data_IF_364177521648
#
_entry.id   IF_364177521648
#
_cell.length_a   1.000
_cell.length_b   1.000
_cell.length_c   1.000
_cell.angle_alpha   90.00
_cell.angle_beta   90.00
_cell.angle_gamma   90.00
#
_symmetry.space_group_name_H-M   'P 1'
#
loop_
_entity.id
_entity.type
_entity.pdbx_description
1 polymer ?
#
# COMPACT_ATOMS: atom_id res chain seq x y z
N UNK A 1 -28.28 18.82 2.32
CA UNK A 1 -27.64 19.14 1.26
C UNK A 1 -26.64 18.96 0.89
N UNK A 2 -25.55 17.83 0.38
CA UNK A 2 -24.14 18.02 0.43
C UNK A 2 -23.70 18.79 -0.96
N UNK A 3 -23.04 19.99 -0.22
CA UNK A 3 -22.25 20.48 -1.63
C UNK A 3 -21.29 19.47 -2.16
N UNK A 4 -21.38 18.95 -3.28
CA UNK A 4 -19.93 18.44 -3.87
C UNK A 4 -19.41 19.13 -4.10
N UNK A 5 -18.17 19.31 -3.50
CA UNK A 5 -17.02 19.93 -4.42
C UNK A 5 -16.77 19.81 -5.54
N UNK A 6 -16.82 21.11 -6.64
CA UNK A 6 -16.89 20.72 -7.91
C UNK A 6 -15.13 20.80 -7.82
N UNK A 7 -14.30 19.44 -8.09
CA UNK A 7 -12.74 19.70 -8.15
C UNK A 7 -12.55 20.89 -9.81
N UNK A 8 -12.19 21.71 -10.10
CA UNK A 8 -11.82 22.59 -10.76
C UNK A 8 -10.82 22.10 -11.43
N UNK A 9 -10.01 21.81 -11.81
CA UNK A 9 -8.90 21.47 -12.44
C UNK A 9 -8.18 19.87 -11.64
N UNK A 10 -7.58 19.07 -13.16
CA UNK A 10 -6.80 17.77 -12.16
C UNK A 10 -5.74 18.00 -12.17
N UNK A 11 -5.68 17.10 -10.54
CA UNK A 11 -4.30 17.02 -9.68
C UNK A 11 -2.90 16.44 -10.77
N UNK A 12 -3.12 15.77 -11.61
CA UNK A 12 -2.43 15.17 -12.29
C UNK A 12 -2.29 13.89 -12.33
N UNK A 13 -1.43 12.82 -12.95
CA UNK A 13 -1.67 11.08 -12.05
C UNK A 13 -0.59 10.78 -13.75
N UNK A 14 -0.54 9.10 -13.65
CA UNK A 14 -0.20 8.78 -14.49
C UNK A 14 -1.02 7.65 -14.94
N UNK A 15 -1.37 7.56 -16.83
CA UNK A 15 -2.68 6.94 -16.54
C UNK A 15 -3.78 7.71 -17.62
N UNK A 16 -4.55 7.61 -18.70
CA UNK A 16 -5.52 8.35 -19.63
C UNK A 16 -6.86 8.77 -18.87
N UNK A 17 -6.79 8.45 -17.99
CA UNK A 17 -8.11 8.91 -16.65
C UNK A 17 -8.22 10.77 -16.51
N UNK A 18 -9.26 11.10 -15.90
CA UNK A 18 -9.42 12.77 -16.02
C UNK A 18 -8.58 12.90 -14.96
N UNK A 19 -7.90 12.48 -13.78
CA UNK A 19 -6.87 12.80 -12.67
C UNK A 19 -8.18 13.52 -11.69
N UNK A 20 -9.29 13.31 -11.53
CA UNK A 20 -10.17 13.79 -10.61
C UNK A 20 -10.85 12.98 -9.68
N UNK A 21 -10.88 11.64 -9.06
CA UNK A 21 -11.19 11.11 -8.51
C UNK A 21 -11.11 11.07 -7.11
N UNK A 22 -12.02 11.02 -6.57
CA UNK A 22 -12.07 11.13 -4.97
C UNK A 22 -12.71 10.93 -3.79
N UNK A 23 -12.17 10.97 -2.37
CA UNK A 23 -13.50 9.92 -1.27
C UNK A 23 -14.75 10.04 -1.62
N UNK A 24 -15.22 11.26 -1.71
CA UNK A 24 -16.66 11.37 -2.14
C UNK A 24 -17.21 10.18 -3.70
N UNK A 25 -16.06 10.44 -4.16
CA UNK A 25 -16.88 9.35 -5.19
C UNK A 25 -16.89 7.83 -5.09
N UNK A 26 -15.80 7.23 -4.31
CA UNK A 26 -15.69 5.77 -3.46
C UNK A 26 -16.95 5.86 -2.92
N UNK A 27 -17.09 6.72 -1.72
CA UNK A 27 -18.32 7.25 -0.83
C UNK A 27 -19.84 6.82 -2.24
N UNK A 28 -19.82 7.52 -3.05
CA UNK A 28 -20.88 7.00 -3.93
C UNK A 28 -20.72 5.78 -4.48
N UNK A 29 -19.75 5.00 -4.80
CA UNK A 29 -19.70 4.05 -5.31
C UNK A 29 -19.87 2.33 -4.60
N UNK A 30 -19.90 2.58 -3.37
CA UNK A 30 -20.27 1.81 -2.28
C UNK A 30 -21.28 1.03 -2.37
N UNK A 31 -22.57 0.92 -3.10
CA UNK A 31 -23.71 0.45 -2.97
C UNK A 31 -23.33 -0.25 -4.08
N UNK A 32 -22.84 0.17 -5.50
CA UNK A 32 -22.42 -0.61 -6.86
C UNK A 32 -20.84 -1.88 -5.89
N UNK A 33 -20.39 -1.04 -5.47
CA UNK A 33 -19.15 -2.14 -4.81
C UNK A 33 -19.73 -4.15 -4.42
N UNK A 34 -20.74 -2.83 -3.21
CA UNK A 34 -21.42 -4.05 -2.30
C UNK A 34 -22.83 -4.89 -3.73
N UNK A 35 -23.24 -4.40 -4.29
CA UNK A 35 -23.90 -5.11 -5.35
C UNK A 35 -23.37 -6.65 -6.73
N UNK A 36 -21.79 -6.21 -6.69
CA UNK A 36 -20.82 -6.93 -7.74
C UNK A 36 -20.97 -8.12 -6.45
N UNK A 37 -20.86 -8.20 -5.35
CA UNK A 37 -20.82 -9.52 -4.70
C UNK A 37 -19.54 -8.97 -3.86
N UNK A 38 -18.80 -8.12 -3.99
CA UNK A 38 -17.46 -7.70 -2.80
C UNK A 38 -17.92 -7.80 -1.36
N UNK A 39 -16.74 -7.78 -0.46
CA UNK A 39 -16.86 -7.95 0.85
C UNK A 39 -15.37 -6.75 1.30
N UNK A 40 -14.92 -6.17 0.48
CA UNK A 40 -13.78 -5.32 0.66
C UNK A 40 -13.34 -4.28 -0.24
N UNK A 41 -12.75 -3.17 0.53
CA UNK A 41 -12.52 -2.04 -0.64
C UNK A 41 -10.72 -1.91 -0.24
N UNK A 42 -9.98 -1.88 -1.23
CA UNK A 42 -8.87 -1.79 -1.00
C UNK A 42 -8.64 -0.20 -1.74
N UNK A 43 -8.24 1.12 -1.20
CA UNK A 43 -7.66 2.40 -1.75
C UNK A 43 -6.15 2.03 -1.89
N UNK A 44 -5.60 2.28 -2.83
CA UNK A 44 -3.88 2.99 -3.11
C UNK A 44 -4.20 4.62 -1.75
N UNK A 45 -2.60 4.59 -1.84
CA UNK A 45 -2.85 5.67 -0.58
C UNK A 45 -3.21 6.71 -0.75
N UNK A 46 -3.58 7.13 -0.07
CA UNK A 46 -4.88 8.40 0.09
C UNK A 46 -4.23 9.65 0.94
N UNK A 47 -2.52 9.18 1.44
CA UNK A 47 -2.08 10.47 2.35
C UNK A 47 -1.08 11.36 1.65
N UNK A 48 -1.17 12.43 2.17
CA UNK A 48 -0.80 14.06 2.12
C UNK A 48 0.60 13.59 1.04
N UNK A 49 0.94 13.56 -0.15
CA UNK A 49 1.89 13.65 -1.13
C UNK A 49 2.81 15.18 -0.96
N UNK A 50 1.62 15.95 -0.44
CA UNK A 50 2.04 17.51 -0.67
C UNK A 50 2.08 18.25 -2.46
N UNK A 51 1.04 17.86 -2.96
CA UNK A 51 0.85 18.35 -4.08
C UNK A 51 1.95 19.24 -5.01
N UNK A 52 2.54 19.28 -5.68
CA UNK A 52 3.34 20.19 -6.44
C UNK A 52 4.40 20.83 -5.70
N UNK A 53 5.03 20.34 -4.57
CA UNK A 53 6.32 19.92 -3.60
C UNK A 53 6.80 19.53 -4.65
N UNK A 54 8.73 19.53 -4.09
CA UNK A 54 9.53 18.92 -5.41
C UNK A 54 9.84 17.53 -4.65
N UNK A 55 10.22 16.77 -5.53
CA UNK A 55 10.65 15.46 -5.39
C UNK A 55 12.36 16.03 -4.91
N UNK A 56 12.46 15.82 -3.95
CA UNK A 56 14.09 15.51 -3.06
C UNK A 56 14.63 14.61 -3.51
N UNK A 57 15.83 14.37 -4.60
CA UNK A 57 16.33 13.27 -4.96
C UNK A 57 17.58 13.20 -4.06
N UNK A 58 18.09 11.64 -3.63
CA UNK A 58 19.24 11.39 -3.36
C UNK A 58 20.48 12.21 -3.65
N UNK A 59 20.72 12.31 -4.97
CA UNK A 59 21.75 13.39 -5.40
C UNK A 59 21.99 15.08 -5.20
N UNK A 60 20.40 15.21 -4.36
CA UNK A 60 20.25 16.38 -4.04
C UNK A 60 19.72 17.51 -4.87
N UNK A 61 19.24 16.78 -6.10
CA UNK A 61 18.60 17.58 -6.90
C UNK A 61 17.10 17.34 -6.39
N UNK A 62 16.05 18.49 -7.43
CA UNK A 62 14.88 18.70 -7.01
C UNK A 62 13.93 18.86 -8.29
N UNK A 63 13.43 17.87 -8.76
CA UNK A 63 12.33 18.10 -9.50
C UNK A 63 10.92 18.06 -9.12
N UNK A 64 9.83 18.82 -9.88
CA UNK A 64 8.26 18.85 -9.55
C UNK A 64 7.85 17.35 -10.55
N UNK A 65 7.22 16.49 -10.44
CA UNK A 65 6.20 15.82 -10.40
C UNK A 65 4.84 15.34 -10.14
N UNK A 66 3.92 16.30 -10.42
CA UNK A 66 2.66 16.22 -9.87
C UNK A 66 2.10 14.95 -10.26
N UNK A 67 2.30 14.38 -11.69
CA UNK A 67 1.97 12.92 -11.47
C UNK A 67 2.14 12.23 -11.17
N UNK A 68 3.56 11.81 -10.23
CA UNK A 68 3.68 11.20 -9.09
C UNK A 68 2.92 11.39 -7.88
N UNK A 69 2.94 12.70 -7.43
CA UNK A 69 1.95 13.08 -6.50
C UNK A 69 0.76 12.64 -6.49
N UNK A 70 -0.29 12.44 -7.49
CA UNK A 70 -1.11 11.96 -7.97
C UNK A 70 -1.51 11.02 -7.79
N UNK A 71 -0.24 9.69 -7.50
CA UNK A 71 -0.78 8.23 -7.60
C UNK A 71 -0.65 8.18 -5.78
N UNK A 72 -0.10 8.93 -4.68
CA UNK A 72 -0.39 8.67 -3.27
C UNK A 72 1.31 8.14 -3.01
N UNK A 73 1.68 7.42 -3.85
CA UNK A 73 2.71 6.24 -3.66
C UNK A 73 3.99 6.68 -2.97
N UNK A 74 4.05 8.06 -2.98
CA UNK A 74 5.69 8.57 -2.48
C UNK A 74 4.78 10.11 -1.38
N UNK A 75 4.62 9.39 -0.52
CA UNK A 75 3.50 10.09 0.60
C UNK A 75 4.82 11.30 1.24
N UNK A 76 4.20 12.08 2.04
CA UNK A 76 5.20 13.01 2.61
C UNK A 76 4.30 13.61 3.95
N UNK A 77 3.46 13.38 4.02
CA UNK A 77 3.08 13.25 5.67
C UNK A 77 1.96 11.77 5.44
N UNK A 78 1.89 10.94 6.36
CA UNK A 78 1.92 9.93 6.49
C UNK A 78 0.10 9.91 7.52
N UNK A 79 -0.02 11.07 8.35
CA UNK A 79 -0.62 11.62 9.23
C UNK A 79 -2.08 12.25 9.15
N UNK A 80 -1.96 12.57 7.38
CA UNK A 80 -3.41 13.86 6.71
C UNK A 80 -3.68 12.84 5.87
N UNK A 81 -4.79 13.19 5.21
CA UNK A 81 -5.17 12.86 4.28
C UNK A 81 -4.94 13.86 3.17
N UNK A 82 -4.46 13.77 1.57
CA UNK A 82 -4.31 14.39 0.75
C UNK A 82 -5.47 15.39 0.35
N UNK A 83 -5.67 16.60 0.34
CA UNK A 83 -6.23 17.51 0.35
C UNK A 83 -6.98 17.30 -0.98
N UNK A 84 -6.25 17.15 -1.94
CA UNK A 84 -6.49 16.88 -3.48
C UNK A 84 -7.91 15.58 -3.80
N UNK A 85 -7.77 14.65 -2.12
CA UNK A 85 -8.57 13.15 -2.16
C UNK A 85 -9.53 13.47 -1.27
N UNK A 86 -9.50 14.57 -0.14
CA UNK A 86 -10.73 14.88 0.81
C UNK A 86 -9.94 15.55 1.95
N UNK A 87 -10.62 14.92 2.87
CA UNK A 87 -10.16 15.09 4.53
C UNK A 87 -10.29 14.06 5.06
N UNK A 88 -9.60 14.56 6.29
CA UNK A 88 -10.03 13.15 7.56
C UNK A 88 -11.53 12.92 7.82
N UNK A 89 -12.20 14.06 8.10
CA UNK A 89 -13.50 13.36 8.26
C UNK A 89 -14.48 12.61 6.93
N UNK A 90 -13.64 12.77 5.15
CA UNK A 90 -14.55 12.39 4.34
C UNK A 90 -13.90 10.84 4.76
N UNK A 91 -12.53 10.86 4.21
CA UNK A 91 -12.17 9.10 4.88
C UNK A 91 -12.64 8.76 6.55
N UNK A 92 -13.20 9.18 7.46
CA UNK A 92 -13.69 8.78 8.37
C UNK A 92 -15.76 8.08 7.99
N UNK A 93 -16.03 8.82 6.87
CA UNK A 93 -17.29 8.95 6.58
C UNK A 93 -17.31 7.43 5.51
N UNK A 94 -16.02 7.72 4.76
CA UNK A 94 -15.77 6.33 3.79
C UNK A 94 -15.54 4.83 4.73
N UNK A 95 -15.23 5.15 5.75
CA UNK A 95 -15.27 3.86 6.58
C UNK A 95 -16.37 3.18 6.91
N UNK A 96 -17.08 4.25 7.77
CA UNK A 96 -18.28 4.26 8.43
C UNK A 96 -19.54 3.71 7.31
N UNK A 97 -19.22 4.22 6.38
CA UNK A 97 -20.37 4.46 4.83
C UNK A 97 -20.06 2.50 4.72
N UNK A 98 -18.65 2.39 4.62
CA UNK A 98 -18.39 0.87 3.79
C UNK A 98 -18.91 0.07 5.01
N UNK A 99 -18.39 0.18 6.25
CA UNK A 99 -18.75 -1.03 6.83
C UNK A 99 -20.41 -1.28 7.53
N UNK A 100 -21.33 -0.25 7.73
CA UNK A 100 -22.27 -0.29 7.60
C UNK A 100 -23.31 -0.59 6.07
N UNK A 101 -22.08 -1.19 5.07
CA UNK A 101 -22.48 -2.16 4.23
C UNK A 101 -22.12 -3.32 4.34
N UNK A 102 -20.98 -3.62 5.30
CA UNK A 102 -20.83 -4.82 5.52
C UNK A 102 -19.19 -5.25 4.55
N UNK A 103 -18.89 -3.89 4.15
CA UNK A 103 -17.72 -3.62 3.46
C UNK A 103 -16.46 -3.77 4.41
N UNK A 104 -15.75 -4.39 4.52
CA UNK A 104 -14.30 -3.83 4.94
C UNK A 104 -13.27 -3.11 4.19
N UNK A 105 -12.47 -1.92 4.65
CA UNK A 105 -11.89 -1.19 4.06
C UNK A 105 -10.45 -1.47 4.56
N UNK A 106 -9.59 -1.55 3.20
CA UNK A 106 -7.95 -1.70 3.45
C UNK A 106 -7.14 -0.36 2.68
N UNK A 107 -6.21 -0.04 3.55
CA UNK A 107 -5.29 1.03 3.17
C UNK A 107 -4.09 0.69 2.73
N UNK A 108 -3.31 1.44 1.76
CA UNK A 108 -2.31 0.79 1.42
C UNK A 108 -1.13 1.83 1.99
N UNK A 109 -0.20 1.17 2.49
CA UNK A 109 1.37 1.51 3.17
C UNK A 109 2.20 0.95 2.66
N UNK A 110 3.18 2.40 2.31
CA UNK A 110 4.22 2.32 1.04
C UNK A 110 5.33 2.36 2.64
N UNK A 111 5.71 1.34 2.95
CA UNK A 111 7.13 1.99 4.74
C UNK A 111 8.01 1.37 4.23
N UNK A 112 8.62 1.08 2.81
CA UNK A 112 9.76 1.17 2.31
C UNK A 112 10.41 2.81 2.03
N UNK A 113 9.88 2.95 1.63
CA UNK A 113 10.32 4.46 0.59
C UNK A 113 9.05 5.61 0.62
N UNK A 114 9.49 6.82 0.87
CA UNK A 114 8.28 8.38 0.93
C UNK A 114 9.15 9.60 0.14
N UNK A 115 8.27 10.57 0.09
CA UNK A 115 9.08 12.01 -0.74
C UNK A 115 9.98 12.14 0.47
N UNK A 116 10.69 13.18 -0.31
CA UNK A 116 11.67 14.12 0.73
C UNK A 116 10.94 15.07 1.44
N UNK A 117 11.62 15.35 2.65
CA UNK A 117 10.78 16.11 3.79
C UNK A 117 9.60 15.62 4.35
N UNK A 118 9.79 14.80 4.92
CA UNK A 118 8.47 13.76 5.81
C UNK A 118 8.51 14.91 7.10
N UNK A 119 6.93 14.63 7.44
CA UNK A 119 6.36 15.28 8.23
C UNK A 119 6.59 14.52 9.35
N UNK A 120 6.73 14.82 10.79
CA UNK A 120 6.80 13.74 11.63
C UNK A 120 5.94 13.38 12.05
N UNK A 121 5.53 12.20 12.80
CA UNK A 121 4.56 11.49 13.08
C UNK A 121 4.24 12.31 14.33
N UNK A 122 2.94 12.13 14.78
CA UNK A 122 2.01 12.80 15.85
C UNK A 122 2.85 12.47 16.89
N UNK A 123 4.28 11.83 17.37
CA UNK A 123 4.65 11.74 18.58
C UNK A 123 6.03 11.61 18.13
N UNK A 124 6.09 12.66 17.15
CA UNK A 124 7.52 13.11 17.27
C UNK A 124 8.72 12.15 15.69
N UNK A 125 8.48 11.39 15.79
CA UNK A 125 8.87 10.41 15.21
C UNK A 125 9.23 10.67 13.93
N UNK A 126 10.58 10.56 13.57
CA UNK A 126 11.07 10.26 11.82
C UNK A 126 11.52 9.06 11.35
N UNK A 127 11.54 8.66 10.42
CA UNK A 127 12.15 7.27 9.67
C UNK A 127 13.71 7.99 9.40
N UNK A 128 14.51 7.03 9.17
CA UNK A 128 15.85 7.79 8.87
C UNK A 128 16.49 7.33 7.15
N UNK A 129 16.83 7.87 6.56
CA UNK A 129 16.85 7.45 4.89
C UNK A 129 17.65 6.79 4.95
N UNK A 130 18.28 5.91 4.00
CA UNK A 130 19.28 5.12 3.44
C UNK A 130 20.27 6.28 2.44
N UNK A 131 21.13 6.00 2.97
CA UNK A 131 22.36 6.78 2.09
C UNK A 131 23.19 6.40 1.26
N UNK A 132 23.27 5.24 1.35
CA UNK A 132 24.00 4.09 -0.03
C UNK A 132 23.77 4.14 -0.86
N UNK A 133 24.40 4.94 -2.03
CA UNK A 133 23.73 4.71 -3.43
C UNK A 133 23.02 3.58 -3.95
N UNK A 134 23.80 2.75 -3.46
CA UNK A 134 22.88 0.98 -3.98
C UNK A 134 22.08 0.90 -3.50
N UNK A 135 20.82 1.48 -3.08
CA UNK A 135 19.47 1.18 -2.07
C UNK A 135 18.49 1.93 -3.09
N UNK A 136 19.27 2.36 -3.65
CA UNK A 136 18.54 3.60 -4.81
C UNK A 136 18.15 2.97 -6.28
N UNK A 137 16.82 1.93 -6.44
CA UNK A 137 16.59 1.72 -7.77
C UNK A 137 16.81 3.05 -9.10
N UNK A 138 17.62 2.29 -9.88
CA UNK A 138 18.47 3.26 -11.36
C UNK A 138 19.30 4.35 -10.39
N UNK A 139 19.79 4.33 -9.39
CA UNK A 139 20.58 5.51 -9.30
C UNK A 139 20.20 6.40 -8.19
N UNK A 140 20.55 7.53 -7.78
CA UNK A 140 20.73 8.42 -6.77
C UNK A 140 20.19 9.58 -7.69
N UNK A 141 20.42 9.70 -8.50
CA UNK A 141 19.53 10.86 -9.99
C UNK A 141 17.97 10.87 -10.40
N UNK A 142 18.00 8.96 -10.30
CA UNK A 142 16.72 9.19 -10.99
C UNK A 142 15.74 9.02 -9.69
N UNK A 143 15.96 8.08 -8.89
CA UNK A 143 15.17 7.79 -7.65
C UNK A 143 14.30 9.15 -6.98
N UNK A 144 12.80 9.21 -6.86
CA UNK A 144 11.97 10.40 -6.66
C UNK A 144 11.45 10.76 -5.08
N UNK A 145 12.56 10.09 -4.47
CA UNK A 145 12.37 10.34 -3.13
C UNK A 145 13.56 9.54 -2.00
N UNK A 146 12.87 9.05 -0.77
CA UNK A 146 13.94 8.67 -0.49
C UNK A 146 13.69 7.09 0.43
N UNK A 147 14.27 6.06 0.38
CA UNK A 147 14.35 4.98 0.91
C UNK A 147 14.72 4.84 2.04
N UNK A 148 14.23 3.97 2.86
CA UNK A 148 14.50 3.72 4.61
C UNK A 148 15.33 2.76 4.45
N UNK A 149 16.38 3.23 5.95
CA UNK A 149 17.28 2.71 6.12
C UNK A 149 16.21 1.86 7.68
N UNK A 150 16.06 0.76 7.63
CA UNK A 150 15.56 -0.40 8.83
C UNK A 150 16.91 -0.64 9.79
N UNK A 151 17.99 -0.44 9.88
CA UNK A 151 18.67 -0.80 10.74
C UNK A 151 18.88 0.23 11.87
N UNK A 152 18.47 1.40 11.71
CA UNK A 152 17.80 2.43 12.73
C UNK A 152 16.51 1.69 13.51
N UNK A 153 16.37 1.55 14.65
CA UNK A 153 15.16 1.07 15.44
C UNK A 153 14.09 2.56 15.08
N UNK A 154 14.33 3.35 15.01
CA UNK A 154 13.34 4.62 14.34
C UNK A 154 13.01 4.55 13.68
N UNK A 155 13.18 3.88 12.50
CA UNK A 155 12.26 4.03 11.15
C UNK A 155 11.14 2.47 11.76
N UNK A 156 11.40 1.74 12.26
CA UNK A 156 10.34 0.66 12.11
C UNK A 156 9.58 1.43 13.59
N UNK A 157 9.63 2.19 14.37
CA UNK A 157 9.17 2.88 15.43
C UNK A 157 7.82 4.03 14.26
N UNK A 158 8.73 5.01 14.08
CA UNK A 158 7.91 5.54 12.50
C UNK A 158 6.28 4.42 12.04
N UNK A 159 6.81 3.65 11.37
CA UNK A 159 6.16 2.41 10.59
C UNK A 159 5.15 1.96 11.42
N UNK A 160 5.18 2.01 13.02
CA UNK A 160 4.81 0.96 13.99
C UNK A 160 3.78 2.19 14.56
N UNK A 161 3.85 3.37 14.75
CA UNK A 161 2.75 4.35 14.44
C UNK A 161 1.94 4.78 13.70
N UNK A 162 2.61 5.09 11.92
CA UNK A 162 1.93 4.66 10.97
C UNK A 162 0.73 3.79 10.27
N UNK A 163 1.50 2.64 10.59
CA UNK A 163 0.32 1.43 10.60
C UNK A 163 -0.68 1.33 11.80
N UNK A 164 -0.34 1.91 13.20
CA UNK A 164 -1.39 1.56 14.42
C UNK A 164 -2.41 2.89 13.84
N UNK A 165 -2.04 4.06 13.40
CA UNK A 165 -2.88 5.48 13.68
C UNK A 165 -4.00 5.41 12.83
N UNK A 166 -4.04 4.66 11.02
CA UNK A 166 -4.93 4.79 10.84
C UNK A 166 -6.39 3.57 11.37
N UNK A 167 -5.80 2.29 11.92
CA UNK A 167 -6.46 1.32 12.66
C UNK A 167 -7.09 2.11 13.92
N UNK A 168 -6.57 2.93 14.84
CA UNK A 168 -6.83 3.80 15.87
C UNK A 168 -7.60 4.61 15.86
N UNK A 169 -7.52 5.08 14.30
CA UNK A 169 -8.45 6.89 13.93
C UNK A 169 -9.52 6.54 13.20
N UNK A 170 -9.33 5.56 11.89
CA UNK A 170 -10.59 5.30 11.50
C UNK A 170 -11.16 4.03 11.63
N UNK A 171 -10.70 3.48 11.88
CA UNK A 171 -11.08 1.72 12.09
C UNK A 171 -10.88 1.02 10.97
N UNK A 172 -10.00 0.92 10.51
CA UNK A 172 -9.37 0.30 9.03
C UNK A 172 -9.03 -1.19 9.04
N UNK A 173 -9.86 -1.85 8.47
CA UNK A 173 -9.61 -3.81 8.57
C UNK A 173 -8.06 -4.20 8.29
N UNK A 174 -7.44 -3.39 7.85
CA UNK A 174 -6.14 -3.71 7.47
C UNK A 174 -5.19 -3.00 6.50
N UNK A 175 -4.42 -3.74 5.82
CA UNK A 175 -3.03 -2.97 4.68
C UNK A 175 -3.06 -3.95 4.17
N UNK A 176 -2.29 -3.16 2.31
CA UNK A 176 -1.79 -3.93 1.44
C UNK A 176 -0.41 -2.83 1.63
N UNK A 177 0.47 -3.75 1.51
CA UNK A 177 1.70 -3.21 1.47
C UNK A 177 2.86 -2.90 0.52
N UNK A 178 2.57 -1.73 -0.03
CA UNK A 178 3.57 -1.64 -1.26
C UNK A 178 4.95 -2.27 -1.14
N UNK A 179 5.81 -2.96 -2.11
CA UNK A 179 7.25 -2.92 -2.79
C UNK A 179 7.88 -3.42 -1.45
N UNK A 180 6.94 -4.35 -0.27
CA UNK A 180 7.30 -5.25 0.96
C UNK A 180 8.37 -5.48 1.39
N UNK A 181 9.00 -5.95 0.09
CA UNK A 181 10.61 -6.20 0.04
C UNK A 181 11.44 -5.82 0.75
N UNK A 182 11.15 -4.25 1.04
CA UNK A 182 12.12 -2.79 1.01
C UNK A 182 12.06 -2.81 2.21
N UNK A 183 10.64 -3.90 3.35
CA UNK A 183 10.78 -4.01 4.65
C UNK A 183 11.70 -5.02 5.13
N UNK A 184 12.36 -5.27 6.13
CA UNK A 184 13.39 -6.70 6.54
C UNK A 184 12.58 -7.22 7.39
N UNK A 185 12.41 -8.37 7.09
CA UNK A 185 11.23 -9.68 8.17
C UNK A 185 11.29 -8.94 9.72
N UNK A 186 12.62 -8.78 9.88
CA UNK A 186 12.31 -8.54 11.70
C UNK A 186 11.58 -7.05 11.91
N UNK A 187 11.89 -6.00 10.93
CA UNK A 187 11.00 -4.58 11.54
C UNK A 187 9.51 -5.26 11.01
N UNK A 188 9.08 -5.59 9.95
CA UNK A 188 7.83 -5.98 9.28
C UNK A 188 7.30 -6.99 10.41
N UNK A 189 8.04 -8.16 10.96
CA UNK A 189 7.09 -8.70 12.55
C UNK A 189 6.25 -7.41 13.47
N UNK A 190 7.19 -6.91 13.53
CA UNK A 190 7.25 -5.75 14.63
C UNK A 190 5.94 -4.48 14.46
N UNK A 191 6.09 -4.55 12.91
CA UNK A 191 5.13 -3.50 12.27
C UNK A 191 3.71 -4.52 12.55
N UNK A 192 3.46 -5.69 11.92
CA UNK A 192 2.35 -6.71 11.76
C UNK A 192 1.96 -7.06 13.48
N UNK A 193 2.80 -6.72 14.01
CA UNK A 193 2.73 -7.20 15.69
C UNK A 193 1.52 -5.80 16.03
N UNK A 194 1.76 -4.63 15.64
CA UNK A 194 1.31 -3.71 16.08
C UNK A 194 -0.11 -3.76 15.29
N UNK A 195 -0.18 -3.49 14.52
CA UNK A 195 -1.70 -3.98 13.61
C UNK A 195 -2.16 -5.03 14.08
N UNK A 196 -1.99 -5.90 14.66
CA UNK A 196 -2.73 -7.13 14.94
C UNK A 196 -3.13 -6.61 16.24
N UNK A 197 -2.53 -6.03 17.52
CA UNK A 197 -2.60 -5.45 18.53
C UNK A 197 -3.82 -4.37 18.58
N UNK A 198 -3.46 -3.27 17.57
CA UNK A 198 -4.66 -2.00 17.59
C UNK A 198 -6.06 -2.73 16.72
N UNK A 199 -6.23 -3.86 15.85
CA UNK A 199 -6.96 -4.52 15.25
C UNK A 199 -7.73 -5.30 16.32
N UNK A 200 -7.09 -6.07 17.14
CA UNK A 200 -7.94 -7.53 18.35
C UNK A 200 -8.79 -6.01 19.25
N UNK A 201 -8.22 -4.95 19.21
CA UNK A 201 -8.33 -3.83 20.62
C UNK A 201 -10.03 -3.35 20.19
N UNK A 202 -10.01 -3.78 17.92
CA UNK A 202 -11.53 -3.10 17.90
C UNK A 202 -12.05 -4.25 17.29
N UNK A 203 -12.05 -5.46 17.32
CA UNK A 203 -12.56 -6.95 16.48
C UNK A 203 -12.28 -6.44 14.92
N UNK A 204 -11.53 -5.86 14.74
CA UNK A 204 -11.36 -6.03 12.72
C UNK A 204 -10.33 -7.09 12.58
N UNK A 205 -10.45 -6.95 11.34
CA UNK A 205 -9.74 -8.05 10.43
C UNK A 205 -8.03 -7.91 10.82
N UNK A 206 -7.55 -6.92 11.12
CA UNK A 206 -6.28 -6.51 10.87
C UNK A 206 -5.60 -7.78 9.44
N UNK A 207 -6.32 -7.36 8.85
CA UNK A 207 -5.54 -8.66 7.67
C UNK A 207 -4.45 -7.30 6.77
N UNK A 208 -3.54 -8.29 6.34
CA UNK A 208 -2.09 -7.84 5.55
C UNK A 208 -1.94 -8.47 4.41
N UNK A 209 -1.59 -7.72 3.53
CA UNK A 209 -0.95 -8.53 2.27
C UNK A 209 -0.26 -7.26 1.42
N UNK A 210 1.23 -8.22 1.50
CA UNK A 210 2.22 -7.43 0.52
C UNK A 210 2.35 -7.70 -0.99
N UNK A 211 2.61 -6.69 -1.29
CA UNK A 211 3.38 -6.59 -2.66
C UNK A 211 4.81 -7.28 -2.61
N UNK A 212 4.89 -8.37 -3.36
CA UNK A 212 6.26 -9.11 -3.44
C UNK A 212 6.03 -9.80 -4.96
N UNK A 213 6.52 -8.45 -6.31
CA UNK A 213 6.54 -8.60 -7.59
C UNK A 213 7.31 -9.37 -7.87
N UNK A 214 7.35 -10.47 -7.97
CA UNK A 214 8.28 -11.50 -7.88
C UNK A 214 7.83 -12.80 -8.13
N UNK A 215 8.98 -14.08 -8.13
CA UNK A 215 8.63 -15.54 -8.67
C UNK A 215 7.92 -15.84 -6.63
N UNK A 216 7.85 -17.10 -7.35
CA UNK A 216 7.23 -18.01 -6.10
C UNK A 216 8.45 -18.25 -4.92
N UNK A 217 9.25 -18.26 -5.33
CA UNK A 217 10.39 -18.49 -4.08
C UNK A 217 10.76 -17.27 -3.53
N UNK A 218 11.06 -15.93 -4.02
CA UNK A 218 10.82 -14.75 -3.91
C UNK A 218 9.93 -14.32 -2.82
N UNK A 219 8.75 -14.86 -3.16
CA UNK A 219 7.49 -14.53 -2.33
C UNK A 219 7.19 -15.38 -0.84
N UNK A 220 7.73 -16.44 -1.47
CA UNK A 220 7.86 -17.60 -0.29
C UNK A 220 9.48 -16.94 1.21
N UNK A 221 10.53 -16.31 0.25
CA UNK A 221 11.48 -15.85 1.60
C UNK A 221 10.76 -14.57 1.97
N UNK A 222 9.98 -13.56 1.28
CA UNK A 222 9.19 -12.64 1.89
C UNK A 222 8.46 -13.29 3.26
N UNK A 223 7.36 -14.23 2.70
CA UNK A 223 6.73 -14.65 3.83
C UNK A 223 7.28 -15.50 4.83
N UNK A 224 8.33 -15.84 4.86
CA UNK A 224 9.06 -16.70 5.98
C UNK A 224 8.98 -18.01 5.92
N UNK A 225 9.29 -18.87 7.67
CA UNK A 225 8.61 -20.21 7.64
C UNK A 225 7.66 -20.39 8.61
N UNK A 226 6.75 -21.86 8.14
CA UNK A 226 5.73 -21.48 9.51
C UNK A 226 6.44 -21.41 10.65
N UNK A 227 7.82 -21.61 11.03
CA UNK A 227 8.69 -21.56 12.29
C UNK A 227 8.64 -20.18 12.72
N UNK A 228 9.05 -19.42 11.33
CA UNK A 228 9.28 -17.95 12.05
C UNK A 228 8.16 -17.25 10.74
N UNK A 229 7.27 -16.96 10.35
CA UNK A 229 6.37 -16.25 9.36
C UNK A 229 6.90 -14.87 9.34
N UNK A 230 6.94 -14.32 8.63
CA UNK A 230 7.18 -12.66 8.66
C UNK A 230 5.94 -11.48 7.85
N UNK A 231 4.95 -12.37 6.88
CA UNK A 231 3.97 -12.14 6.25
C UNK A 231 2.88 -12.99 5.99
N UNK A 232 1.43 -12.73 6.45
CA UNK A 232 0.65 -13.99 6.32
C UNK A 232 -0.15 -14.19 4.99
N UNK A 233 0.10 -13.18 4.59
CA UNK A 233 -0.33 -13.38 3.23
C UNK A 233 0.66 -12.41 1.92
N UNK A 234 0.90 -12.61 0.68
CA UNK A 234 0.87 -11.99 -0.49
C UNK A 234 0.05 -11.96 -1.90
N UNK A 235 0.38 -10.99 -2.80
CA UNK A 235 -0.15 -11.26 -4.04
C UNK A 235 0.58 -12.39 -4.39
N UNK A 236 -0.41 -13.37 -5.81
CA UNK A 236 -0.38 -14.08 -6.32
C UNK A 236 0.47 -13.93 -7.75
N UNK A 237 1.37 -13.24 -7.74
CA UNK A 237 1.86 -13.04 -9.53
C UNK A 237 2.11 -13.75 -10.21
N UNK A 238 2.59 -15.27 -9.90
CA UNK A 238 2.61 -16.13 -10.75
C UNK A 238 1.41 -16.62 -11.46
N UNK A 239 0.46 -16.81 -10.40
CA UNK A 239 -0.92 -17.56 -10.80
C UNK A 239 -1.35 -16.47 -11.71
N UNK A 240 -0.92 -15.11 -11.51
CA UNK A 240 -1.60 -13.80 -12.77
C UNK A 240 -1.06 -14.72 -14.43
N UNK A 241 0.14 -14.40 -13.91
CA UNK A 241 0.49 -14.08 -14.89
C UNK A 241 0.84 -15.66 -15.56
N UNK A 242 0.56 -17.05 -14.62
CA UNK A 242 0.54 -18.11 -16.11
C UNK A 242 -1.02 -18.35 -16.28
N UNK A 243 -2.30 -17.88 -15.61
CA UNK A 243 -3.49 -17.60 -16.19
C UNK A 243 -3.75 -16.46 -17.21
N UNK A 244 -2.68 -15.38 -17.49
CA UNK A 244 -2.68 -13.92 -18.29
C UNK A 244 -1.81 -14.88 -20.01
N UNK A 245 -1.29 -15.91 -19.87
CA UNK A 245 0.08 -16.03 -20.81
C UNK A 245 -0.86 -17.66 -21.23
N UNK A 246 -1.67 -18.00 -20.45
CA UNK A 246 -2.49 -19.14 -20.69
C UNK A 246 -3.98 -18.64 -21.92
N UNK A 247 -4.59 -17.36 -21.21
CA UNK A 247 -5.66 -17.22 -21.73
C UNK A 247 -5.34 -16.24 -22.58
N UNK A 248 -4.33 -15.19 -22.90
CA UNK A 248 -4.07 -13.82 -23.57
C UNK A 248 -2.53 -13.86 -23.89
N UNK A 249 -1.60 -12.68 -23.90
CA UNK A 249 -0.63 -12.63 -23.33
C UNK A 249 -0.01 -11.71 -22.86
N UNK A 250 0.85 -12.06 -21.91
CA UNK A 250 1.46 -10.80 -20.82
C UNK A 250 2.44 -9.26 -21.72
N UNK A 251 2.71 -8.63 -20.58
CA UNK A 251 3.42 -7.39 -20.97
C UNK A 251 4.91 -7.59 -21.32
N UNK A 252 5.35 -8.29 -21.79
CA UNK A 252 6.43 -9.08 -22.03
C UNK A 252 6.19 -9.96 -23.55
N UNK A 253 4.91 -10.23 -23.83
CA UNK A 253 4.79 -11.11 -25.31
C UNK A 253 4.40 -12.41 -25.17
N UNK A 254 4.58 -13.10 -23.78
CA UNK A 254 4.57 -14.34 -23.28
C UNK A 254 3.29 -14.66 -23.63
N UNK A 255 2.83 -15.52 -24.21
CA UNK A 255 1.73 -16.38 -24.21
C UNK A 255 1.52 -17.83 -24.86
N UNK A 256 0.34 -18.58 -25.16
CA UNK A 256 0.21 -19.70 -25.23
C UNK A 256 0.96 -21.09 -23.90
N UNK A 257 0.67 -20.10 -22.76
CA UNK A 257 1.27 -21.58 -21.85
C UNK A 257 0.38 -22.42 -21.72
N UNK A 258 0.09 -23.80 -21.61
CA UNK A 258 -0.90 -24.85 -21.41
C UNK A 258 -1.80 -24.32 -19.88
N UNK A 259 -2.96 -25.02 -19.92
CA UNK A 259 -4.08 -24.65 -18.82
C UNK A 259 -3.10 -24.96 -17.44
N UNK A 260 -2.46 -25.89 -18.00
CA UNK A 260 -1.95 -27.09 -16.54
C UNK A 260 -0.56 -25.71 -15.71
N UNK A 261 -0.18 -24.83 -16.60
CA UNK A 261 0.52 -23.82 -15.99
C UNK A 261 -0.16 -23.26 -14.70
N UNK A 262 -1.64 -23.12 -15.28
CA UNK A 262 -2.26 -21.94 -13.62
C UNK A 262 -2.37 -23.31 -12.46
N UNK A 263 -2.79 -24.42 -12.64
CA UNK A 263 -2.72 -25.61 -12.12
C UNK A 263 -1.23 -25.74 -10.65
N UNK A 264 -0.41 -25.46 -11.53
CA UNK A 264 1.30 -25.77 -11.58
C UNK A 264 2.01 -24.03 -10.53
N UNK A 265 1.30 -22.87 -11.32
CA UNK A 265 1.59 -21.69 -10.53
C UNK A 265 1.00 -21.42 -9.27
N UNK A 266 -0.35 -22.48 -9.09
CA UNK A 266 -1.50 -21.97 -7.76
C UNK A 266 -1.17 -23.12 -6.63
N UNK A 267 -0.36 -24.31 -7.46
CA UNK A 267 0.18 -25.38 -5.94
C UNK A 267 1.26 -24.55 -5.93
N UNK A 268 2.27 -24.03 -6.57
CA UNK A 268 3.54 -23.22 -5.61
C UNK A 268 3.28 -22.03 -5.52
N UNK A 269 2.16 -20.95 -5.68
CA UNK A 269 1.81 -20.11 -4.64
C UNK A 269 1.85 -19.82 -3.46
N UNK A 270 2.32 -19.15 -2.36
CA UNK A 270 2.78 -19.14 -0.81
C UNK A 270 1.57 -18.29 -0.60
N UNK A 271 0.13 -19.18 -0.93
CA UNK A 271 -0.73 -17.85 -0.74
C UNK A 271 -1.45 -17.55 0.91
N UNK A 272 -0.83 -18.42 1.48
CA UNK A 272 -1.20 -18.72 3.04
C UNK A 272 0.03 -19.75 4.12
N UNK A 273 0.38 -19.15 4.49
CA UNK A 273 0.65 -19.87 5.94
C UNK A 273 -0.25 -19.48 7.02
N UNK A 274 -1.61 -20.35 6.76
CA UNK A 274 -2.53 -20.71 7.90
C UNK A 274 -1.94 -21.59 8.67
N UNK A 275 -2.33 -21.60 9.99
CA UNK A 275 -1.75 -22.45 11.06
C UNK A 275 -3.03 -23.02 10.85
N UNK A 276 -2.68 -24.50 10.12
CA UNK A 276 -3.69 -25.71 10.48
C UNK A 276 -3.89 -25.77 12.42
N UNK A 277 -5.04 -25.27 12.52
CA UNK A 277 -5.33 -25.51 13.77
C UNK A 277 -6.84 -25.33 13.79
N UNK A 278 -7.56 -25.82 14.24
CA UNK A 278 -9.41 -26.43 13.99
C UNK A 278 -9.88 -24.48 14.09
#
# INVERSE_FOLDING_TARGET
>A
MSTVRQITRPWGGYGPGPHTGDIEGVIGALHYIKALGFNTIWLTPIFDSHAGAPQLRPDGSAVVNKRLDGTGYFPRDYFSIDPQFGTLESARRLVNEAHGLGLKVMFDGVFGHHKGNLVASPSGLLPVDATSPSAYPGGPSAYPGRIVDFSDPRSTAFYKEVARYWIDTLGIDGWRLDQVYQVPSDPLREILAEVRRASDGQLLSGYVVGEMWGSADEIRAQLGTSANPALASAFDFPTRYALVQSLASDEHGAKAKPISAINDAWAMAPTRLIPTTP
#
